data_IF_798590106100
#
_entry.id   IF_798590106100
#
_cell.length_a   1.000
_cell.length_b   1.000
_cell.length_c   1.000
_cell.angle_alpha   90.00
_cell.angle_beta   90.00
_cell.angle_gamma   90.00
#
_symmetry.space_group_name_H-M   'P 1'
#
loop_
_entity.id
_entity.type
_entity.pdbx_description
1 polymer ?
#
# COMPACT_ATOMS: atom_id res chain seq x y z
N UNK A 1 0.23 -19.83 -4.03
CA UNK A 1 0.12 -18.76 -3.83
C UNK A 1 -1.38 -18.71 -4.17
N UNK A 2 -2.26 -17.61 -3.40
CA UNK A 2 -3.52 -17.40 -3.32
C UNK A 2 -3.49 -16.54 -4.59
N UNK A 3 -4.50 -16.37 -5.62
CA UNK A 3 -5.34 -16.16 -6.14
C UNK A 3 -6.60 -15.70 -6.35
N UNK A 4 -7.13 -14.29 -7.04
CA UNK A 4 -8.57 -13.94 -6.56
C UNK A 4 -9.68 -15.15 -7.92
N UNK A 5 -9.41 -15.54 -8.65
CA UNK A 5 -10.02 -16.64 -9.39
C UNK A 5 -10.35 -18.01 -8.48
N UNK A 6 -9.20 -17.90 -7.73
CA UNK A 6 -9.48 -19.64 -6.97
C UNK A 6 -10.30 -19.29 -5.72
N UNK A 7 -10.44 -18.03 -5.54
CA UNK A 7 -10.86 -17.64 -4.57
C UNK A 7 -12.62 -17.40 -4.49
N UNK A 8 -12.78 -16.55 -5.38
CA UNK A 8 -14.52 -16.44 -6.26
C UNK A 8 -15.25 -17.96 -6.47
N UNK A 9 -14.32 -18.79 -7.06
CA UNK A 9 -15.06 -19.86 -7.10
C UNK A 9 -15.62 -20.66 -5.73
N UNK A 10 -15.52 -20.34 -4.28
CA UNK A 10 -15.93 -20.15 -3.16
C UNK A 10 -16.39 -18.91 -2.51
N UNK A 11 -17.53 -18.73 -2.60
CA UNK A 11 -17.64 -17.40 -1.68
C UNK A 11 -17.78 -17.42 -0.38
N UNK A 12 -17.66 -18.36 0.41
CA UNK A 12 -17.50 -18.60 1.78
C UNK A 12 -16.04 -18.06 2.01
N UNK A 13 -15.39 -18.49 1.43
CA UNK A 13 -13.53 -18.52 1.02
C UNK A 13 -13.25 -17.18 0.84
N UNK A 14 -14.00 -16.25 0.30
CA UNK A 14 -13.89 -14.82 -0.18
C UNK A 14 -14.66 -14.37 1.43
N UNK A 15 -15.70 -14.42 1.37
CA UNK A 15 -16.24 -13.64 2.78
C UNK A 15 -15.64 -13.68 3.80
N UNK A 16 -14.65 -15.04 4.04
CA UNK A 16 -14.00 -15.20 5.59
C UNK A 16 -12.15 -14.47 5.11
N UNK A 17 -12.10 -14.40 4.01
CA UNK A 17 -10.94 -13.90 3.62
C UNK A 17 -10.64 -12.07 3.64
N UNK A 18 -12.15 -11.57 2.74
CA UNK A 18 -12.05 -10.40 2.70
C UNK A 18 -13.32 -9.54 3.08
N UNK A 19 -14.70 -10.22 3.51
CA UNK A 19 -15.59 -9.41 4.43
C UNK A 19 -16.50 -9.19 3.40
N UNK A 20 -16.62 -9.65 2.02
CA UNK A 20 -16.87 -8.81 0.76
C UNK A 20 -17.46 -9.94 0.60
N UNK A 21 -18.71 -9.66 -0.50
CA UNK A 21 -19.30 -10.58 -1.31
C UNK A 21 -18.49 -10.57 -2.84
N UNK A 22 -18.90 -11.37 -3.28
CA UNK A 22 -18.34 -11.15 -5.11
C UNK A 22 -18.74 -10.43 -6.02
N UNK A 23 -20.03 -9.72 -5.86
CA UNK A 23 -20.37 -8.82 -6.07
C UNK A 23 -20.12 -7.32 -5.87
N UNK A 24 -19.89 -7.29 -4.19
CA UNK A 24 -19.32 -5.75 -3.88
C UNK A 24 -17.64 -6.18 -4.21
N UNK A 25 -17.03 -7.06 -4.23
CA UNK A 25 -15.55 -7.12 -4.44
C UNK A 25 -15.20 -6.80 -5.97
N UNK A 26 -16.60 -7.34 -6.72
CA UNK A 26 -16.10 -6.40 -8.31
C UNK A 26 -16.55 -5.51 -9.08
N UNK A 27 -17.56 -4.62 -7.98
CA UNK A 27 -17.85 -3.00 -8.06
C UNK A 27 -17.03 -2.62 -7.90
N UNK A 28 -15.80 -3.32 -6.66
CA UNK A 28 -14.41 -2.15 -6.04
C UNK A 28 -13.57 -2.31 -6.86
N UNK A 29 -13.07 -3.64 -7.58
CA UNK A 29 -12.11 -3.45 -8.39
C UNK A 29 -12.07 -2.20 -9.44
N UNK A 30 -12.84 -1.71 -10.63
CA UNK A 30 -12.98 -0.37 -11.63
C UNK A 30 -12.80 1.22 -10.67
N UNK A 31 -13.21 0.90 -9.85
CA UNK A 31 -12.88 2.37 -8.70
C UNK A 31 -11.31 2.14 -8.34
N UNK A 32 -10.61 0.91 -7.70
CA UNK A 32 -9.69 0.54 -7.08
C UNK A 32 -8.35 0.86 -8.30
N UNK A 33 -8.96 -0.04 -9.26
CA UNK A 33 -8.05 -0.05 -10.65
C UNK A 33 -7.54 1.46 -11.44
N UNK A 34 -8.65 2.22 -11.11
CA UNK A 34 -8.63 4.36 -11.70
C UNK A 34 -7.62 4.62 -10.46
N UNK A 35 -7.54 4.64 -9.22
CA UNK A 35 -6.47 4.89 -7.82
C UNK A 35 -5.14 4.28 -8.10
N UNK A 36 -5.40 3.22 -8.28
CA UNK A 36 -4.30 2.84 -8.84
C UNK A 36 -3.05 3.35 -9.81
N UNK A 37 -4.04 3.28 -11.48
CA UNK A 37 -3.27 3.84 -12.34
C UNK A 37 -3.29 5.18 -12.11
N UNK A 38 -3.91 6.07 -11.39
CA UNK A 38 -3.27 7.20 -10.74
C UNK A 38 -2.29 7.54 -10.20
N UNK A 39 -2.08 6.58 -8.95
CA UNK A 39 -0.84 6.59 -8.22
C UNK A 39 0.29 6.00 -9.14
N UNK A 40 0.19 4.75 -9.95
CA UNK A 40 1.87 4.66 -10.74
C UNK A 40 1.81 5.55 -11.91
N UNK A 41 1.33 6.60 -12.30
CA UNK A 41 1.26 8.44 -12.95
C UNK A 41 2.46 9.02 -12.34
N UNK A 42 1.73 9.08 -11.07
CA UNK A 42 2.82 9.81 -10.18
C UNK A 42 3.79 9.68 -9.48
N UNK A 43 3.90 8.48 -8.87
CA UNK A 43 4.94 7.64 -8.28
C UNK A 43 5.64 6.15 -8.59
N UNK A 44 6.45 5.64 -7.89
CA UNK A 44 7.20 4.48 -8.73
C UNK A 44 6.74 3.59 -7.13
N UNK A 45 7.06 2.13 -7.46
CA UNK A 45 7.05 1.29 -6.69
C UNK A 45 7.39 1.17 -5.18
N UNK A 46 8.35 1.90 -4.79
CA UNK A 46 8.78 2.59 -3.44
C UNK A 46 8.29 4.14 -3.16
N UNK A 47 7.49 4.70 -4.05
CA UNK A 47 6.66 5.91 -3.34
C UNK A 47 7.30 6.90 -3.66
N UNK A 48 8.14 7.28 -4.61
CA UNK A 48 8.99 8.05 -5.26
C UNK A 48 8.11 8.95 -5.85
N UNK A 49 8.37 10.07 -6.01
CA UNK A 49 8.06 10.74 -7.60
C UNK A 49 8.36 10.40 -8.61
N UNK A 50 7.72 10.15 -10.00
CA UNK A 50 8.00 9.31 -11.15
C UNK A 50 8.49 10.83 -11.73
N UNK A 51 9.85 10.88 -12.63
CA UNK A 51 10.38 11.70 -13.07
C UNK A 51 10.67 11.29 -14.68
N UNK A 52 10.57 10.28 -15.75
CA UNK A 52 10.36 10.15 -16.73
C UNK A 52 9.60 9.15 -17.27
N UNK A 53 9.37 7.93 -16.85
CA UNK A 53 9.09 6.40 -17.40
C UNK A 53 7.86 6.48 -17.35
N UNK A 54 6.66 5.77 -18.18
CA UNK A 54 4.99 5.30 -18.16
C UNK A 54 5.37 4.40 -17.36
N UNK A 55 4.12 3.60 -16.41
CA UNK A 55 4.32 2.38 -16.04
C UNK A 55 4.26 1.22 -17.02
N UNK A 56 4.68 0.66 -16.32
CA UNK A 56 5.30 -0.85 -17.33
C UNK A 56 4.61 -2.18 -16.34
N UNK A 57 3.68 -2.88 -16.63
CA UNK A 57 3.47 -4.24 -15.63
C UNK A 57 4.51 -4.97 -16.05
N UNK A 58 5.51 -5.45 -14.48
CA UNK A 58 6.56 -6.03 -14.61
C UNK A 58 5.46 -7.73 -14.77
N UNK A 59 6.19 -8.38 -15.89
CA UNK A 59 5.69 -9.98 -16.42
C UNK A 59 5.92 -10.39 -15.28
N UNK A 60 7.21 -10.25 -14.22
CA UNK A 60 7.24 -11.33 -12.79
C UNK A 60 6.58 -10.61 -11.86
N UNK A 61 5.87 -10.04 -11.77
CA UNK A 61 4.93 -9.30 -10.81
C UNK A 61 4.34 -10.43 -10.02
N UNK A 62 4.66 -10.73 -7.99
CA UNK A 62 3.77 -11.66 -7.48
C UNK A 62 2.03 -11.24 -7.52
N UNK A 63 1.59 -10.13 -7.90
CA UNK A 63 0.51 -9.98 -8.25
C UNK A 63 0.35 -8.74 -9.54
N UNK A 64 -0.12 -10.17 -10.56
CA UNK A 64 -0.69 -9.88 -12.27
C UNK A 64 -1.25 -9.11 -12.47
N UNK A 65 -2.78 -9.42 -11.73
CA UNK A 65 -3.87 -8.77 -11.83
C UNK A 65 -4.19 -7.69 -11.01
N UNK A 66 -5.38 -6.82 -10.87
CA UNK A 66 -5.89 -6.20 -10.27
C UNK A 66 -6.58 -6.82 -9.56
N UNK A 67 -7.43 -8.00 -9.73
CA UNK A 67 -7.96 -8.38 -8.73
C UNK A 67 -7.12 -9.32 -7.90
N UNK A 68 -6.07 -9.31 -8.07
CA UNK A 68 -5.32 -10.28 -7.10
C UNK A 68 -4.68 -9.09 -6.38
N UNK A 69 -4.47 -8.45 -6.51
CA UNK A 69 -3.60 -6.85 -5.78
C UNK A 69 -4.61 -6.22 -4.90
N UNK A 70 -6.35 -6.09 -5.42
CA UNK A 70 -7.34 -6.08 -4.25
C UNK A 70 -7.62 -6.99 -3.34
N UNK A 71 -7.17 -8.35 -3.70
CA UNK A 71 -7.77 -9.89 -2.78
C UNK A 71 -6.47 -9.58 -1.61
N UNK A 72 -5.19 -9.22 -2.36
CA UNK A 72 -3.59 -8.73 -1.41
C UNK A 72 -3.84 -7.61 -0.06
N UNK A 73 -4.39 -6.79 -0.43
CA UNK A 73 -4.97 -5.72 0.40
C UNK A 73 -6.08 -6.01 1.28
N UNK A 74 -6.84 -6.42 1.17
CA UNK A 74 -8.36 -6.88 1.67
C UNK A 74 -7.76 -7.96 2.75
N UNK A 75 -7.25 -9.11 2.47
CA UNK A 75 -7.00 -10.25 3.09
C UNK A 75 -5.93 -9.82 4.38
N UNK A 76 -5.09 -9.03 3.83
CA UNK A 76 -4.21 -8.13 5.40
C UNK A 76 -5.17 -7.26 5.85
N UNK A 77 -6.20 -6.47 5.34
CA UNK A 77 -6.97 -5.78 6.49
C UNK A 77 -7.90 -6.09 7.14
N UNK A 78 -8.53 -7.74 6.82
CA UNK A 78 -9.17 -8.61 7.27
C UNK A 78 -8.38 -9.36 8.62
N UNK A 79 -7.72 -9.72 8.58
CA UNK A 79 -6.89 -11.16 8.75
C UNK A 79 -5.86 -10.36 9.99
N UNK A 80 -5.05 -9.11 9.76
CA UNK A 80 -4.01 -8.27 10.40
C UNK A 80 -2.46 -9.06 10.21
N UNK A 81 -2.64 -9.75 9.34
CA UNK A 81 -1.56 -10.52 9.13
C UNK A 81 0.09 -9.96 9.13
N UNK A 82 0.90 -10.79 9.93
CA UNK A 82 2.00 -10.38 9.45
C UNK A 82 2.47 -10.33 7.94
N UNK A 83 3.93 -9.94 7.69
CA UNK A 83 4.26 -9.79 6.58
C UNK A 83 4.79 -10.98 6.02
N UNK A 84 5.25 -11.56 6.84
CA UNK A 84 5.53 -12.88 6.90
C UNK A 84 5.09 -14.20 6.38
N UNK A 85 3.56 -14.09 6.74
CA UNK A 85 3.13 -14.94 6.81
C UNK A 85 1.83 -15.04 5.31
N UNK A 86 1.77 -13.11 5.09
CA UNK A 86 1.31 -12.51 3.99
C UNK A 86 1.97 -12.88 2.61
N UNK A 87 3.30 -12.54 2.91
CA UNK A 87 3.89 -12.72 1.63
C UNK A 87 4.01 -14.63 1.69
N UNK A 88 4.10 -15.68 2.25
CA UNK A 88 3.39 -16.75 2.01
C UNK A 88 2.41 -17.44 1.45
N UNK A 89 1.49 -16.50 1.87
CA UNK A 89 0.31 -16.56 1.41
C UNK A 89 -0.02 -16.68 -0.59
N UNK A 90 0.89 -15.81 -0.95
CA UNK A 90 1.02 -14.62 -1.87
C UNK A 90 1.92 -15.26 -2.69
N UNK A 91 2.96 -16.12 -1.92
CA UNK A 91 4.13 -17.14 -2.89
C UNK A 91 4.74 -15.56 -2.98
N UNK A 92 5.54 -14.45 -1.90
CA UNK A 92 6.09 -13.87 -2.16
C UNK A 92 7.19 -13.50 -0.95
N UNK A 93 8.59 -13.15 -1.41
CA UNK A 93 9.00 -12.75 0.14
C UNK A 93 8.26 -11.30 0.98
N UNK A 94 8.92 -11.73 2.23
CA UNK A 94 8.27 -10.61 2.89
C UNK A 94 8.98 -8.86 2.45
N UNK A 95 10.11 -8.59 1.91
CA UNK A 95 9.80 -7.16 1.57
C UNK A 95 9.26 -7.01 0.24
N UNK A 96 8.87 -8.06 -0.79
CA UNK A 96 7.91 -7.75 -1.71
C UNK A 96 6.84 -7.29 -1.24
N UNK A 97 6.32 -8.18 -0.64
CA UNK A 97 4.99 -8.15 0.98
C UNK A 97 4.85 -6.73 1.60
N UNK A 98 5.99 -6.12 1.66
CA UNK A 98 5.96 -4.86 2.50
C UNK A 98 5.55 -3.99 1.43
N UNK A 99 6.85 -3.85 0.40
CA UNK A 99 6.64 -3.27 -1.07
C UNK A 99 4.69 -3.17 -1.03
N UNK A 100 4.51 -4.36 -1.36
CA UNK A 100 2.96 -3.80 -2.04
C UNK A 100 1.86 -3.48 -1.31
N UNK A 101 2.06 -3.92 0.22
CA UNK A 101 1.47 -3.36 1.12
C UNK A 101 1.37 -2.03 1.35
N UNK A 102 2.50 -0.87 1.57
CA UNK A 102 2.76 0.22 1.43
C UNK A 102 2.15 1.01 0.00
N UNK A 103 2.68 0.46 -0.99
CA UNK A 103 1.73 1.09 -2.28
C UNK A 103 -0.03 0.91 -2.08
N UNK A 104 -0.52 -0.62 -2.39
CA UNK A 104 -1.62 -0.80 -2.09
C UNK A 104 -2.88 0.33 -0.93
N UNK A 105 -2.02 0.08 -0.15
CA UNK A 105 -2.70 1.04 1.25
C UNK A 105 -3.30 2.12 0.50
N UNK A 106 -2.85 3.03 0.47
CA UNK A 106 -3.07 4.41 0.31
C UNK A 106 -3.87 4.10 -1.44
N UNK A 107 -3.84 3.81 -1.86
CA UNK A 107 -4.65 3.16 -3.02
C UNK A 107 -6.35 2.89 -2.74
N UNK A 108 -6.24 1.90 -1.61
CA UNK A 108 -7.27 1.14 -1.10
C UNK A 108 -8.21 2.54 -0.30
N UNK A 109 -7.38 3.24 0.15
CA UNK A 109 -8.15 4.50 0.94
C UNK A 109 -8.67 5.27 -0.04
N UNK A 110 -7.81 5.74 -1.08
CA UNK A 110 -8.35 6.79 -2.40
C UNK A 110 -9.87 6.03 -2.86
N UNK A 111 -9.86 5.08 -3.14
CA UNK A 111 -10.90 3.71 -3.50
C UNK A 111 -12.09 4.03 -2.76
N UNK A 112 -11.81 4.19 -1.02
CA UNK A 112 -12.65 3.92 -0.29
C UNK A 112 -13.63 5.59 0.04
N UNK A 113 -12.43 6.45 -0.36
CA UNK A 113 -12.80 8.19 -0.17
C UNK A 113 -14.17 8.52 -1.74
N UNK A 114 -13.40 7.64 -2.19
CA UNK A 114 -14.36 7.84 -4.15
C UNK A 114 -15.66 7.24 -3.78
N UNK A 115 -15.71 6.02 -3.03
CA UNK A 115 -17.35 5.22 -2.69
C UNK A 115 -17.34 5.99 -1.74
N UNK A 116 -17.59 7.08 -1.08
CA UNK A 116 -18.09 6.96 0.39
C UNK A 116 -17.91 6.00 0.86
N UNK A 117 -16.99 5.29 1.13
CA UNK A 117 -17.24 3.75 2.30
C UNK A 117 -15.93 4.40 3.08
N UNK A 118 -15.66 5.13 3.47
CA UNK A 118 -14.66 5.19 4.12
C UNK A 118 -14.85 4.94 5.50
N UNK A 119 -13.97 3.83 6.44
CA UNK A 119 -14.53 3.30 7.60
C UNK A 119 -13.72 4.32 8.75
N UNK A 120 -15.38 4.72 9.55
CA UNK A 120 -15.36 5.74 10.67
C UNK A 120 -14.01 6.20 11.28
N UNK A 121 -13.77 4.95 11.80
CA UNK A 121 -12.13 4.83 12.60
C UNK A 121 -10.87 5.69 11.61
N UNK A 122 -10.80 5.73 10.27
CA UNK A 122 -10.02 6.24 9.29
C UNK A 122 -10.21 7.94 8.89
N UNK A 123 -11.39 8.33 9.08
CA UNK A 123 -12.08 9.60 9.10
C UNK A 123 -11.18 10.53 10.16
N UNK A 124 -11.45 9.66 11.39
CA UNK A 124 -10.36 10.86 12.95
C UNK A 124 -9.34 10.74 12.06
N UNK A 125 -8.79 9.74 11.98
CA UNK A 125 -6.95 9.43 11.97
C UNK A 125 -6.45 10.62 11.05
N UNK A 126 -7.41 10.68 9.87
CA UNK A 126 -6.78 11.63 8.15
C UNK A 126 -7.27 13.22 9.25
N UNK A 127 -8.31 12.93 9.74
CA UNK A 127 -8.30 14.67 10.34
C UNK A 127 -7.84 15.29 11.31
N UNK A 128 -7.23 14.06 12.22
CA UNK A 128 -5.69 14.26 12.89
C UNK A 128 -4.29 14.25 12.27
N UNK A 129 -4.30 13.46 10.99
CA UNK A 129 -3.00 14.53 10.34
C UNK A 129 -3.17 15.71 10.03
N UNK A 130 -4.26 16.21 9.47
CA UNK A 130 -4.42 17.65 9.01
C UNK A 130 -4.31 18.68 10.43
N UNK A 131 -4.29 17.85 11.20
CA UNK A 131 -3.78 19.10 12.90
C UNK A 131 -2.44 19.47 13.17
N UNK A 132 -1.65 18.48 12.16
CA UNK A 132 -0.37 19.25 12.45
C UNK A 132 0.63 20.25 11.92
N UNK A 133 0.33 21.52 12.40
CA UNK A 133 1.21 22.73 11.85
C UNK A 133 2.52 22.25 11.67
N UNK A 134 2.53 22.82 10.44
CA UNK A 134 4.06 22.52 9.98
C UNK A 134 4.74 23.11 11.35
N UNK A 135 5.65 22.13 11.82
CA UNK A 135 7.05 22.57 12.40
C UNK A 135 8.19 22.94 11.72
N UNK A 136 8.22 24.04 11.93
CA UNK A 136 9.90 24.67 10.95
C UNK A 136 10.93 24.08 11.72
N UNK A 137 11.56 22.57 11.33
CA UNK A 137 12.57 22.04 11.93
C UNK A 137 14.16 22.58 11.19
N UNK A 138 14.97 23.21 11.27
CA UNK A 138 15.68 23.13 10.38
C UNK A 138 16.70 22.27 10.00
N UNK A 139 17.15 22.21 8.62
CA UNK A 139 17.46 20.84 8.09
C UNK A 139 18.90 20.73 9.12
N UNK A 140 18.75 19.26 8.78
CA UNK A 140 20.29 18.58 10.06
C UNK A 140 21.67 19.02 10.12
N UNK A 141 22.34 19.81 8.89
CA UNK A 141 23.50 20.52 8.57
C UNK A 141 23.91 21.87 9.52
N UNK A 142 24.11 21.60 10.61
CA UNK A 142 25.14 22.08 11.14
C UNK A 142 25.63 21.52 12.35
N UNK A 143 26.93 20.07 12.73
CA UNK A 143 27.49 20.33 13.69
C UNK A 143 28.62 19.48 13.37
N UNK A 144 29.61 20.27 12.42
CA UNK A 144 31.00 20.15 11.99
C UNK A 144 31.36 21.30 12.93
N UNK A 145 31.86 20.73 14.14
CA UNK A 145 32.84 20.86 15.25
C UNK A 145 34.27 20.72 14.47
N UNK A 146 35.18 21.75 13.97
CA UNK A 146 36.17 21.21 14.05
C UNK A 146 37.44 20.29 14.29
N UNK A 147 37.85 19.43 14.54
CA UNK A 147 38.82 18.41 15.57
C UNK A 147 39.93 19.42 15.37
N UNK A 148 40.42 19.76 15.86
CA UNK A 148 41.99 20.65 16.37
C UNK A 148 42.77 19.22 16.70
N UNK A 149 43.92 19.27 16.19
CA UNK A 149 45.01 18.07 16.45
C UNK A 149 45.85 18.65 18.02
N UNK A 150 45.49 18.07 18.84
CA UNK A 150 46.44 17.76 19.73
C UNK A 150 47.97 18.12 19.67
N UNK A 151 48.72 18.83 19.97
CA UNK A 151 50.01 19.06 20.22
C UNK A 151 50.29 19.08 21.27
N UNK A 152 51.91 18.58 21.87
CA UNK A 152 52.31 17.95 23.24
C UNK A 152 52.25 19.45 23.73
N UNK A 153 53.17 19.50 24.65
CA UNK A 153 54.54 19.34 25.20
C UNK A 153 54.94 18.11 25.88
#
# INVERSE_FOLDING_TARGET
MLRYHDVAQNTARLRALTSLDPDEFTALVPAFEACFLERMRAYTMDGLPRLNRRYTPYKNSPLPTIDDKVLFILVHMKQHLTQEVHGELFGMIQSDAHTWLQLLRPVLLRTLEQLDAVPTRLATCIAAAEKQPAADDPPFFIMMVPNVPSNDP
#
